data_IF_450928647723
#
_entry.id   IF_450928647723
#
_cell.length_a   1.000
_cell.length_b   1.000
_cell.length_c   1.000
_cell.angle_alpha   90.00
_cell.angle_beta   90.00
_cell.angle_gamma   90.00
#
_symmetry.space_group_name_H-M   'P 1'
#
loop_
_entity.id
_entity.type
_entity.pdbx_description
1 polymer ?
#
# COMPACT_ATOMS: atom_id res chain seq x y z
N UNK A 1 -19.80 -8.01 -0.62
CA UNK A 1 -20.70 -9.44 -0.63
C UNK A 1 -21.62 -9.04 -1.77
N UNK A 2 -21.79 -9.99 -3.32
CA UNK A 2 -22.42 -10.23 -3.79
C UNK A 2 -23.26 -11.32 -3.76
N UNK A 3 -24.29 -11.22 -3.59
CA UNK A 3 -25.85 -12.14 -3.02
C UNK A 3 -25.64 -13.43 -4.75
N UNK A 4 -25.10 -14.49 -4.76
CA UNK A 4 -25.76 -14.92 -6.05
C UNK A 4 -27.33 -15.77 -6.18
N UNK A 5 -27.72 -14.99 -6.39
CA UNK A 5 -29.43 -15.37 -7.37
C UNK A 5 -29.66 -14.93 -8.40
N UNK A 6 -29.98 -15.54 -9.36
CA UNK A 6 -30.53 -14.77 -10.73
C UNK A 6 -31.67 -13.75 -10.04
N UNK A 7 -31.21 -12.21 -10.57
CA UNK A 7 -31.99 -11.07 -10.21
C UNK A 7 -33.45 -11.15 -10.77
N UNK A 8 -34.56 -11.07 -9.48
CA UNK A 8 -35.85 -11.04 -10.37
C UNK A 8 -35.78 -9.73 -11.60
N UNK A 9 -36.76 -9.57 -12.59
CA UNK A 9 -36.29 -8.81 -13.79
C UNK A 9 -36.79 -6.81 -13.08
N UNK A 10 -37.16 -6.93 -11.75
CA UNK A 10 -37.46 -5.98 -10.92
C UNK A 10 -36.23 -5.16 -10.70
N UNK A 11 -35.11 -5.95 -10.64
CA UNK A 11 -33.61 -5.36 -10.50
C UNK A 11 -33.08 -4.73 -11.31
N UNK A 12 -33.56 -5.34 -12.75
CA UNK A 12 -32.88 -4.54 -14.29
C UNK A 12 -32.36 -2.84 -13.92
N UNK A 13 -33.39 -2.12 -13.42
CA UNK A 13 -33.25 -1.00 -13.09
C UNK A 13 -32.01 -0.55 -11.75
N UNK A 14 -31.33 -1.34 -11.07
CA UNK A 14 -30.24 -0.92 -10.12
C UNK A 14 -28.92 -1.46 -11.09
N UNK A 15 -28.72 -1.86 -12.16
CA UNK A 15 -27.79 -2.62 -12.84
C UNK A 15 -27.36 -1.42 -13.67
N UNK A 16 -27.73 -0.80 -13.85
CA UNK A 16 -27.12 0.68 -14.77
C UNK A 16 -26.55 1.54 -13.75
N UNK A 17 -26.60 1.23 -12.27
CA UNK A 17 -26.76 2.07 -10.97
C UNK A 17 -24.79 1.20 -10.80
N UNK A 18 -23.52 2.20 -10.64
CA UNK A 18 -22.32 1.71 -10.21
C UNK A 18 -22.58 1.31 -9.17
N UNK A 19 -22.17 -0.21 -9.08
CA UNK A 19 -22.30 -0.65 -8.02
C UNK A 19 -21.10 -0.02 -6.32
N UNK A 20 -21.42 0.43 -5.51
CA UNK A 20 -20.90 1.36 -5.02
C UNK A 20 -20.43 0.24 -3.86
N UNK A 21 -18.73 0.06 -4.01
CA UNK A 21 -18.13 -1.50 -3.46
C UNK A 21 -17.78 -0.84 -1.99
N UNK A 22 -17.49 0.03 -1.62
CA UNK A 22 -17.09 0.68 -0.17
C UNK A 22 -17.96 1.68 -0.19
N UNK A 23 -18.41 2.28 0.95
CA UNK A 23 -19.02 3.96 0.85
C UNK A 23 -18.66 4.49 1.84
N UNK A 24 -17.29 4.49 2.22
CA UNK A 24 -16.53 5.49 3.17
C UNK A 24 -16.21 6.63 2.69
N UNK A 25 -17.24 7.84 3.01
CA UNK A 25 -17.27 8.99 2.44
C UNK A 25 -17.17 10.43 3.73
N UNK A 26 -15.99 11.29 3.02
CA UNK A 26 -16.27 12.69 4.33
C UNK A 26 -15.13 12.09 5.14
N UNK A 27 -14.39 13.17 5.87
CA UNK A 27 -13.65 13.34 6.51
C UNK A 27 -14.09 12.26 8.05
N UNK A 28 -12.84 11.90 8.86
CA UNK A 28 -11.41 11.53 8.88
C UNK A 28 -11.76 10.08 7.73
N UNK A 29 -10.83 9.98 6.74
CA UNK A 29 -10.66 9.39 6.12
C UNK A 29 -10.27 7.87 6.76
N UNK A 30 -9.34 7.86 7.26
CA UNK A 30 -8.55 7.08 8.75
C UNK A 30 -9.74 6.05 9.54
N UNK A 31 -10.22 7.52 9.94
CA UNK A 31 -11.46 6.82 10.95
C UNK A 31 -12.51 5.82 10.64
N UNK A 32 -13.37 6.38 9.35
CA UNK A 32 -14.04 5.41 8.49
C UNK A 32 -13.40 4.32 8.09
N UNK A 33 -11.88 4.10 7.47
CA UNK A 33 -11.39 2.80 6.90
C UNK A 33 -11.10 1.96 8.48
N UNK A 34 -10.62 2.49 9.39
CA UNK A 34 -10.64 1.71 10.95
C UNK A 34 -11.80 1.29 11.05
N UNK A 35 -13.24 1.81 10.62
CA UNK A 35 -14.22 1.08 11.37
C UNK A 35 -14.84 0.26 10.42
N UNK A 36 -14.41 0.29 8.67
CA UNK A 36 -14.35 -0.64 7.90
C UNK A 36 -13.58 -2.28 8.32
N UNK A 37 -12.70 -2.02 8.43
CA UNK A 37 -11.91 -2.65 9.13
C UNK A 37 -12.09 -3.74 10.14
N UNK A 38 -12.88 -3.32 11.51
CA UNK A 38 -13.02 -3.38 12.24
C UNK A 38 -14.49 -4.16 12.12
N UNK A 39 -15.53 -3.87 11.42
CA UNK A 39 -16.28 -4.78 10.34
C UNK A 39 -15.64 -6.13 10.01
N UNK A 40 -14.57 -6.05 8.98
CA UNK A 40 -14.26 -6.95 9.00
C UNK A 40 -13.91 -8.18 9.83
N UNK A 41 -12.95 -7.25 10.73
CA UNK A 41 -12.49 -8.16 11.31
C UNK A 41 -13.78 -8.90 12.47
N UNK A 42 -14.66 -8.41 12.85
CA UNK A 42 -15.81 -9.23 13.19
C UNK A 42 -16.44 -10.13 12.41
N UNK A 43 -16.67 -10.06 11.17
CA UNK A 43 -16.97 -10.83 10.19
C UNK A 43 -15.76 -12.44 10.11
N UNK A 44 -14.42 -11.92 10.29
CA UNK A 44 -13.88 -13.46 10.29
C UNK A 44 -13.49 -13.94 11.88
N UNK A 45 -13.89 -13.49 12.84
CA UNK A 45 -14.22 -13.78 13.96
C UNK A 45 -15.39 -15.02 14.08
N UNK A 46 -16.77 -14.10 13.12
CA UNK A 46 -17.59 -14.83 13.00
C UNK A 46 -17.71 -16.02 12.39
N UNK A 47 -16.79 -16.46 11.30
CA UNK A 47 -16.37 -17.48 10.26
C UNK A 47 -15.64 -17.92 10.88
N UNK A 48 -14.77 -18.11 11.71
CA UNK A 48 -13.51 -18.86 12.47
C UNK A 48 -12.84 -19.58 11.38
N UNK A 49 -12.36 -20.71 11.34
CA UNK A 49 -11.22 -21.01 11.22
C UNK A 49 -12.17 -22.27 9.56
N UNK A 50 -13.56 -22.02 9.98
CA UNK A 50 -14.23 -22.82 8.74
C UNK A 50 -13.95 -22.31 7.51
N UNK A 51 -13.83 -20.78 7.34
CA UNK A 51 -14.00 -19.70 6.16
C UNK A 51 -12.32 -20.47 5.62
N UNK A 52 -11.56 -21.07 6.21
CA UNK A 52 -10.36 -21.72 5.46
C UNK A 52 -9.98 -23.11 4.12
N UNK A 53 -10.87 -23.52 4.92
CA UNK A 53 -11.41 -25.21 3.89
C UNK A 53 -11.67 -24.49 2.40
N UNK A 54 -12.48 -23.20 2.80
CA UNK A 54 -13.35 -22.82 1.19
C UNK A 54 -12.56 -21.67 0.73
N UNK A 55 -12.02 -22.57 -0.93
CA UNK A 55 -10.96 -21.38 -1.79
C UNK A 55 -11.46 -19.90 -1.45
N UNK A 56 -12.78 -19.88 -1.55
CA UNK A 56 -13.05 -18.28 -1.52
C UNK A 56 -13.13 -17.40 0.04
N UNK A 57 -13.02 -18.49 0.92
CA UNK A 57 -12.85 -17.92 1.97
C UNK A 57 -11.73 -17.65 2.73
N UNK A 58 -10.83 -18.20 2.08
CA UNK A 58 -8.89 -18.47 2.39
C UNK A 58 -8.59 -17.14 1.44
N UNK A 59 -8.93 -16.84 -0.06
CA UNK A 59 -8.68 -15.95 -0.27
C UNK A 59 -9.61 -14.36 -0.18
N UNK A 60 -10.57 -14.42 0.95
CA UNK A 60 -10.72 -13.21 1.27
C UNK A 60 -9.97 -12.71 2.59
N UNK A 61 -9.62 -14.14 3.39
CA UNK A 61 -9.03 -14.11 5.07
C UNK A 61 -7.73 -13.45 4.61
N UNK A 62 -7.18 -14.05 2.97
CA UNK A 62 -5.38 -13.99 3.03
C UNK A 62 -6.11 -11.81 2.25
N UNK A 63 -6.70 -11.75 1.55
CA UNK A 63 -7.14 -10.23 1.71
C UNK A 63 -7.12 -9.35 2.59
N UNK A 64 -8.32 -9.47 3.70
CA UNK A 64 -8.41 -8.55 4.12
C UNK A 64 -7.46 -8.85 5.64
N UNK A 65 -6.60 -9.43 6.26
CA UNK A 65 -6.00 -9.95 7.01
C UNK A 65 -4.51 -9.04 6.72
N UNK A 66 -4.17 -8.74 5.84
CA UNK A 66 -3.30 -7.09 5.25
C UNK A 66 -3.71 -6.20 5.92
N UNK A 67 -4.80 -5.95 5.34
CA UNK A 67 -5.82 -4.91 5.76
C UNK A 67 -5.61 -4.57 7.65
N UNK A 68 -6.08 -5.77 7.84
CA UNK A 68 -5.89 -5.90 9.50
C UNK A 68 -4.60 -5.39 9.93
N UNK A 69 -3.78 -6.10 10.02
CA UNK A 69 -2.36 -5.36 10.22
C UNK A 69 -1.79 -3.88 9.68
N UNK A 70 -2.04 -3.44 8.48
CA UNK A 70 -2.02 -2.56 8.25
C UNK A 70 -2.59 -1.18 9.02
N UNK A 71 -3.81 -1.50 9.58
CA UNK A 71 -4.72 -1.13 10.22
C UNK A 71 -4.48 -0.79 11.83
N UNK A 72 -3.87 -1.87 12.23
CA UNK A 72 -3.17 -1.54 13.66
C UNK A 72 -1.89 -1.28 13.52
N UNK A 73 -1.16 -1.06 12.79
CA UNK A 73 0.02 -0.14 12.39
C UNK A 73 -0.39 0.96 12.59
N UNK A 74 -1.32 1.68 11.35
CA UNK A 74 -2.10 3.06 12.26
C UNK A 74 -2.73 3.56 13.54
N UNK A 75 -3.28 2.38 13.99
CA UNK A 75 -3.85 2.57 15.67
C UNK A 75 -2.26 2.67 16.04
N UNK A 76 -1.57 2.50 15.78
CA UNK A 76 -0.17 1.76 16.49
C UNK A 76 -0.26 1.10 17.63
N UNK A 77 -1.23 -0.80 17.20
CA UNK A 77 -1.25 -1.57 18.15
C UNK A 77 -0.63 -2.38 17.72
N UNK A 78 -0.71 -3.60 18.20
CA UNK A 78 -0.27 -5.01 18.40
C UNK A 78 -1.46 -5.61 17.33
N UNK A 79 -0.88 -6.73 16.48
CA UNK A 79 -1.35 -7.45 15.61
C UNK A 79 -2.49 -8.92 16.75
N UNK A 80 -3.51 -8.88 17.00
CA UNK A 80 -3.96 -9.91 17.93
C UNK A 80 -3.70 -10.89 17.94
N UNK A 81 -3.47 -12.03 19.16
CA UNK A 81 -2.77 -13.46 19.05
C UNK A 81 -3.88 -14.11 18.23
N UNK A 82 -5.30 -13.80 18.35
CA UNK A 82 -6.09 -14.79 17.48
C UNK A 82 -5.90 -14.61 15.93
N UNK A 83 -5.74 -13.52 15.30
CA UNK A 83 -5.32 -13.32 14.20
C UNK A 83 -4.17 -13.88 13.70
N UNK A 84 -2.83 -14.60 15.00
CA UNK A 84 -1.93 -14.85 14.28
C UNK A 84 -2.46 -16.61 14.04
N UNK A 85 -2.86 -16.89 14.87
CA UNK A 85 -3.22 -18.15 15.17
C UNK A 85 -3.84 -18.66 14.00
N UNK A 86 -5.02 -17.61 13.46
CA UNK A 86 -5.75 -17.83 12.66
C UNK A 86 -5.13 -18.08 11.27
N UNK A 87 -4.19 -17.36 11.27
CA UNK A 87 -3.37 -16.98 9.67
C UNK A 87 -2.15 -18.51 9.80
N UNK A 88 -1.67 -18.70 11.12
CA UNK A 88 -1.02 -20.31 10.69
C UNK A 88 -1.60 -21.10 10.41
N UNK A 89 -3.03 -21.65 11.02
CA UNK A 89 -3.78 -22.49 10.97
C UNK A 89 -4.14 -22.53 9.00
N UNK A 90 -3.77 -21.01 8.20
CA UNK A 90 -4.94 -20.98 7.22
C UNK A 90 -3.40 -21.58 6.12
N UNK A 91 -2.30 -21.50 6.81
CA UNK A 91 -0.65 -22.51 6.12
C UNK A 91 -0.95 -23.77 5.51
N UNK A 92 -1.91 -24.78 6.25
CA UNK A 92 -2.27 -26.24 6.09
C UNK A 92 -2.90 -26.15 5.03
N UNK A 93 -3.95 -25.05 4.78
CA UNK A 93 -5.24 -25.07 3.74
C UNK A 93 -4.02 -24.25 2.58
N UNK A 94 -3.30 -23.94 2.40
CA UNK A 94 -2.09 -23.44 0.93
C UNK A 94 -1.54 -24.51 0.76
N UNK A 95 -2.34 -24.68 -0.85
CA UNK A 95 -1.18 -25.56 -1.30
C UNK A 95 0.07 -24.94 -1.68
N UNK A 96 0.85 -25.37 -3.26
CA UNK A 96 2.32 -24.77 -3.79
C UNK A 96 1.34 -23.64 -4.30
N UNK A 97 -0.06 -22.34 -4.53
CA UNK A 97 -0.66 -21.08 -4.90
C UNK A 97 0.05 -20.60 -4.71
N UNK A 98 1.70 -20.14 -4.49
CA UNK A 98 2.16 -18.94 -4.17
C UNK A 98 1.65 -17.97 -3.12
N UNK A 99 0.62 -18.42 -2.41
CA UNK A 99 0.04 -17.28 -1.50
C UNK A 99 0.89 -17.22 -0.26
N UNK A 100 2.12 -18.47 0.05
CA UNK A 100 2.97 -18.30 0.86
C UNK A 100 3.89 -16.95 1.00
N UNK A 101 4.21 -16.33 0.20
CA UNK A 101 4.77 -14.93 -0.30
C UNK A 101 3.68 -14.01 0.22
N UNK A 102 2.37 -14.22 0.45
CA UNK A 102 1.70 -13.04 0.98
C UNK A 102 1.15 -13.07 2.54
N UNK A 103 1.87 -14.50 2.55
CA UNK A 103 1.84 -15.02 4.50
C UNK A 103 3.16 -14.52 5.17
N UNK A 104 4.81 -14.65 4.24
CA UNK A 104 5.24 -13.93 4.50
C UNK A 104 5.60 -12.50 4.50
N UNK A 105 4.86 -11.62 3.24
CA UNK A 105 4.49 -10.24 3.64
C UNK A 105 3.91 -9.39 5.02
N UNK A 106 2.35 -10.50 5.29
CA UNK A 106 1.71 -10.82 5.90
C UNK A 106 2.65 -10.64 7.81
N UNK A 107 3.28 -11.28 7.97
CA UNK A 107 3.73 -11.49 9.13
C UNK A 107 4.98 -10.36 8.84
N UNK A 108 5.68 -9.62 7.89
CA UNK A 108 6.32 -8.68 7.95
C UNK A 108 5.92 -7.52 8.09
N UNK A 109 4.83 -7.39 7.51
CA UNK A 109 3.60 -6.15 8.02
C UNK A 109 3.18 -6.02 9.63
N UNK A 110 2.83 -7.33 10.41
CA UNK A 110 2.77 -7.78 11.55
C UNK A 110 4.11 -6.94 12.63
N UNK A 111 5.32 -7.68 11.88
CA UNK A 111 6.70 -7.16 12.65
C UNK A 111 7.03 -5.29 12.73
N UNK A 112 6.35 -5.03 11.42
CA UNK A 112 6.25 -3.30 11.50
C UNK A 112 5.28 -2.79 12.24
N UNK A 113 4.33 -3.33 11.94
CA UNK A 113 3.32 -2.86 13.49
C UNK A 113 3.83 -2.71 14.77
N UNK A 114 4.70 -4.07 14.94
CA UNK A 114 4.94 -3.53 16.57
C UNK A 114 6.07 -3.14 16.84
N UNK A 115 6.90 -2.77 16.28
CA UNK A 115 8.17 -1.54 15.88
C UNK A 115 7.13 -0.28 16.05
N UNK A 116 5.84 -0.30 15.23
CA UNK A 116 5.51 0.91 15.69
C UNK A 116 4.86 1.14 17.18
N UNK A 117 4.21 0.37 17.55
CA UNK A 117 3.39 -0.04 18.82
C UNK A 117 4.64 0.37 19.92
N UNK A 118 5.94 -0.51 19.86
CA UNK A 118 6.85 -0.28 20.83
C UNK A 118 7.15 1.05 20.82
N UNK A 119 7.27 2.00 19.39
CA UNK A 119 7.80 3.16 19.71
C UNK A 119 6.87 3.97 20.35
N UNK A 120 5.49 3.78 20.33
CA UNK A 120 4.59 4.58 20.73
C UNK A 120 4.55 4.05 22.67
N UNK A 121 4.57 3.15 22.67
CA UNK A 121 4.24 2.62 24.39
C UNK A 121 5.55 3.07 24.89
N UNK A 122 6.71 3.01 24.48
CA UNK A 122 8.14 2.83 25.64
C UNK A 122 8.75 4.12 25.85
N UNK A 123 8.37 5.02 24.98
CA UNK A 123 9.04 6.20 25.11
C UNK A 123 10.35 6.04 24.91
N UNK A 124 10.80 4.73 23.55
CA UNK A 124 11.97 4.63 22.89
C UNK A 124 12.97 4.62 23.71
N UNK A 125 12.62 3.84 25.03
CA UNK A 125 13.92 3.32 25.62
C UNK A 125 15.70 2.71 25.16
N UNK A 126 15.33 2.14 23.64
CA UNK A 126 16.50 1.63 23.31
C UNK A 126 16.28 2.02 21.39
N UNK A 127 16.57 3.00 21.43
CA UNK A 127 16.47 3.53 19.89
C UNK A 127 17.14 3.09 18.53
N UNK A 128 18.47 2.28 19.26
CA UNK A 128 19.66 1.69 18.28
C UNK A 128 19.00 0.21 18.18
N UNK A 129 18.32 -0.47 19.51
CA UNK A 129 17.78 -1.52 18.54
C UNK A 129 16.75 -1.70 17.73
N UNK A 130 16.01 -0.63 17.93
CA UNK A 130 14.83 -0.10 17.17
C UNK A 130 15.10 -0.34 16.01
N UNK A 131 16.10 0.77 15.81
CA UNK A 131 16.84 1.02 14.53
C UNK A 131 17.67 0.12 13.50
N UNK A 132 18.76 -0.83 14.16
CA UNK A 132 18.40 -2.54 13.89
C UNK A 132 17.27 -3.12 13.69
N UNK A 133 16.76 -3.55 14.18
CA UNK A 133 15.09 -4.07 13.79
C UNK A 133 14.52 -4.11 12.68
N UNK A 134 14.22 -2.62 12.28
CA UNK A 134 13.75 -1.91 10.97
C UNK A 134 15.08 -2.09 9.66
N UNK A 135 16.12 -1.89 10.65
CA UNK A 135 17.07 -2.08 9.00
C UNK A 135 17.57 -3.82 8.80
N UNK A 136 16.90 -4.61 9.63
CA UNK A 136 17.31 -6.42 9.85
C UNK A 136 15.80 -6.61 8.33
N UNK A 137 14.70 -6.18 9.07
CA UNK A 137 13.44 -6.42 8.22
C UNK A 137 13.42 -5.78 6.82
N UNK A 138 13.96 -4.48 6.50
CA UNK A 138 14.13 -4.25 5.26
C UNK A 138 15.16 -4.86 4.19
N UNK A 139 16.13 -5.82 5.17
CA UNK A 139 17.13 -6.64 4.34
C UNK A 139 16.52 -7.87 4.12
N UNK A 140 15.81 -8.32 4.81
CA UNK A 140 15.34 -9.27 4.65
C UNK A 140 14.03 -9.10 3.09
N UNK A 141 13.53 -8.37 3.32
CA UNK A 141 12.65 -7.89 1.87
C UNK A 141 13.30 -7.76 0.56
N UNK A 142 14.30 -7.29 0.82
CA UNK A 142 15.99 -7.37 -0.43
C UNK A 142 15.84 -8.59 -0.66
N UNK A 143 16.21 -9.20 0.62
CA UNK A 143 17.26 -10.88 -0.05
C UNK A 143 15.77 -11.37 -0.55
N UNK A 144 14.54 -11.19 -0.14
CA UNK A 144 13.58 -11.62 -0.93
C UNK A 144 13.08 -11.40 -2.24
N UNK A 145 13.36 -9.81 -2.41
CA UNK A 145 13.36 -9.67 -3.95
C UNK A 145 15.30 -10.11 -4.93
N UNK A 146 15.64 -10.82 -4.28
CA UNK A 146 16.56 -10.85 -4.83
C UNK A 146 16.61 -12.86 -5.43
N UNK A 147 16.07 -13.59 -4.56
CA UNK A 147 15.64 -15.00 -4.23
C UNK A 147 14.92 -15.32 -4.72
N UNK A 148 13.85 -14.54 -5.83
CA UNK A 148 12.45 -15.13 -6.79
C UNK A 148 12.92 -15.64 -7.23
N UNK A 149 11.96 -16.83 -7.83
CA UNK A 149 11.72 -17.37 -9.00
C UNK A 149 11.00 -17.07 -9.73
N UNK A 150 11.91 -16.96 -11.09
CA UNK A 150 11.80 -16.46 -12.56
C UNK A 150 10.06 -16.59 -12.69
N UNK A 151 8.87 -17.40 -12.31
CA UNK A 151 7.76 -17.30 -12.65
C UNK A 151 6.82 -16.13 -12.00
N UNK A 152 7.67 -15.30 -10.82
CA UNK A 152 7.14 -14.32 -10.01
C UNK A 152 7.74 -12.98 -10.39
N UNK A 153 8.91 -13.15 -11.64
CA UNK A 153 9.57 -11.72 -12.14
C UNK A 153 8.34 -10.88 -13.27
N UNK A 154 8.13 -9.88 -12.77
CA UNK A 154 7.69 -8.84 -13.71
C UNK A 154 8.56 -8.45 -14.99
N UNK A 155 7.52 -8.15 -16.32
CA UNK A 155 8.22 -7.44 -17.50
C UNK A 155 8.14 -5.78 -17.27
N UNK A 156 9.38 -5.03 -17.58
CA UNK A 156 9.52 -3.70 -17.83
C UNK A 156 9.32 -3.82 -19.16
N UNK A 157 8.31 -2.62 -19.56
CA UNK A 157 7.48 -2.29 -21.06
C UNK A 157 8.25 -0.70 -21.24
N UNK A 158 9.19 -0.44 -21.93
CA UNK A 158 9.44 1.16 -21.98
C UNK A 158 8.43 1.47 -22.81
N UNK A 159 8.14 2.64 -23.07
CA UNK A 159 7.26 3.67 -23.66
C UNK A 159 7.90 4.56 -24.35
N UNK A 160 7.78 4.72 -25.44
CA UNK A 160 8.39 6.09 -26.09
C UNK A 160 6.81 7.71 -25.96
N UNK A 161 7.71 8.08 -25.30
CA UNK A 161 6.88 9.83 -24.89
C UNK A 161 7.03 10.42 -26.52
N UNK A 162 5.61 10.53 -27.29
CA UNK A 162 5.96 11.53 -27.84
C UNK A 162 6.01 12.99 -28.18
N UNK A 163 6.93 13.88 -28.59
CA UNK A 163 6.95 15.16 -28.36
C UNK A 163 5.91 15.82 -28.34
N UNK A 164 5.03 15.53 -29.49
CA UNK A 164 3.62 16.10 -29.52
C UNK A 164 2.10 15.49 -28.19
N UNK A 165 2.59 14.80 -27.27
CA UNK A 165 1.96 14.21 -26.03
C UNK A 165 1.59 15.68 -25.07
N UNK A 166 0.47 16.39 -25.69
CA UNK A 166 0.39 17.46 -24.98
C UNK A 166 0.19 17.03 -23.13
N UNK A 167 0.68 18.20 -22.54
CA UNK A 167 0.60 18.10 -20.67
C UNK A 167 -0.10 17.85 -20.17
N UNK A 168 -1.33 17.32 -20.40
CA UNK A 168 -1.81 16.19 -19.88
C UNK A 168 -1.54 15.03 -19.43
N UNK A 169 -2.23 14.38 -18.19
CA UNK A 169 -1.53 13.19 -17.61
C UNK A 169 -1.60 12.11 -18.13
N UNK A 170 -0.12 11.89 -18.56
CA UNK A 170 -0.26 10.77 -19.15
C UNK A 170 -0.74 9.00 -18.52
N UNK A 171 -1.47 8.48 -18.77
CA UNK A 171 -1.67 7.22 -18.82
C UNK A 171 -0.62 6.43 -17.49
N UNK A 172 0.62 6.38 -17.94
CA UNK A 172 1.44 6.11 -17.25
C UNK A 172 2.49 7.05 -16.86
N UNK A 173 2.89 7.17 -15.59
CA UNK A 173 3.59 8.06 -14.48
C UNK A 173 4.65 8.20 -15.38
N UNK A 174 5.75 7.55 -15.47
CA UNK A 174 7.18 7.75 -16.05
C UNK A 174 7.43 7.31 -17.79
N UNK A 175 8.49 6.66 -18.33
CA UNK A 175 8.74 6.31 -19.42
C UNK A 175 8.68 4.74 -19.18
N UNK A 176 7.95 3.91 -18.41
CA UNK A 176 7.57 2.41 -18.42
C UNK A 176 6.70 1.93 -17.42
N UNK A 177 6.41 0.89 -17.99
CA UNK A 177 5.41 -0.12 -16.76
C UNK A 177 5.62 -1.63 -16.99
N UNK A 178 4.95 -2.00 -15.98
CA UNK A 178 5.40 -3.28 -15.32
C UNK A 178 4.21 -3.96 -16.08
N UNK A 179 4.11 -5.52 -16.69
CA UNK A 179 3.58 -6.41 -16.91
C UNK A 179 3.63 -7.84 -15.62
N UNK A 180 2.80 -7.73 -15.27
CA UNK A 180 2.55 -9.39 -14.39
C UNK A 180 2.01 -10.47 -14.93
N UNK A 181 2.71 -12.00 -14.53
CA UNK A 181 2.81 -12.81 -14.70
C UNK A 181 0.75 -13.12 -14.34
N UNK A 182 0.56 -12.61 -12.86
CA UNK A 182 -0.82 -12.84 -13.13
C UNK A 182 -1.15 -11.81 -11.52
N UNK A 183 -2.52 -11.68 -11.11
CA UNK A 183 -2.45 -10.08 -10.12
C UNK A 183 -1.82 -10.83 -8.48
N UNK A 184 -1.89 -12.10 -8.23
CA UNK A 184 -0.83 -12.56 -7.17
C UNK A 184 0.79 -12.08 -7.27
N UNK A 185 1.36 -12.11 -8.47
CA UNK A 185 2.64 -11.49 -8.36
C UNK A 185 2.75 -10.32 -8.34
N UNK A 186 1.96 -9.89 -9.16
CA UNK A 186 1.35 -7.54 -8.76
C UNK A 186 1.17 -7.68 -7.43
N UNK A 187 0.27 -7.98 -6.68
CA UNK A 187 0.30 -8.05 -5.40
C UNK A 187 1.21 -8.16 -4.60
N UNK A 188 2.27 -9.44 -4.92
CA UNK A 188 3.55 -9.94 -3.91
C UNK A 188 4.21 -8.52 -4.13
N UNK A 189 4.58 -8.13 -5.26
CA UNK A 189 5.39 -6.80 -5.83
C UNK A 189 4.93 -5.50 -4.78
N UNK A 190 3.57 -5.09 -5.20
CA UNK A 190 3.39 -4.02 -4.13
C UNK A 190 3.18 -4.01 -2.50
N UNK A 191 2.86 -5.22 -2.09
CA UNK A 191 3.33 -5.17 -1.01
C UNK A 191 4.87 -5.36 -0.71
N UNK A 192 5.59 -5.76 -1.55
CA UNK A 192 6.80 -5.71 -0.80
C UNK A 192 7.24 -3.75 -1.20
N UNK A 193 6.63 -3.31 -1.99
CA UNK A 193 6.75 -1.93 -2.08
C UNK A 193 7.11 -1.08 -1.10
N UNK A 194 5.11 -0.98 -0.65
CA UNK A 194 4.59 -0.62 0.32
C UNK A 194 4.86 -0.49 1.82
N UNK A 195 5.35 -1.82 1.90
CA UNK A 195 5.89 -2.17 3.50
C UNK A 195 7.20 -1.56 3.69
N UNK A 196 8.21 -1.44 2.44
CA UNK A 196 9.75 -1.16 2.16
C UNK A 196 9.11 0.74 3.01
N UNK A 197 8.73 1.44 1.76
CA UNK A 197 7.97 2.62 1.96
C UNK A 197 7.97 3.13 3.34
N UNK A 198 7.05 2.07 4.33
CA UNK A 198 6.90 2.27 5.76
C UNK A 198 8.09 2.33 6.71
N UNK A 199 8.72 1.26 6.18
CA UNK A 199 10.01 1.16 6.80
C UNK A 199 10.79 1.78 6.42
N UNK A 200 11.08 2.78 5.43
CA UNK A 200 11.83 3.51 5.39
C UNK A 200 11.81 5.29 6.24
N UNK A 201 10.33 5.01 6.03
CA UNK A 201 9.75 6.38 7.15
C UNK A 201 9.89 6.26 8.45
N UNK A 202 10.36 4.79 8.99
CA UNK A 202 10.43 4.82 10.46
C UNK A 202 11.49 4.61 10.63
N UNK A 203 12.97 4.31 9.64
CA UNK A 203 14.22 4.55 9.79
C UNK A 203 14.68 5.92 9.27
N UNK A 204 14.05 6.63 8.43
CA UNK A 204 13.86 8.22 8.48
C UNK A 204 14.13 8.79 10.04
N UNK A 205 12.56 8.33 11.11
CA UNK A 205 12.04 9.09 11.77
C UNK A 205 12.81 8.89 13.34
N UNK A 206 13.76 7.44 13.40
CA UNK A 206 14.71 7.16 14.05
C UNK A 206 15.59 8.13 14.09
N UNK A 207 16.15 8.23 13.11
CA UNK A 207 17.39 8.70 12.92
C UNK A 207 17.17 10.33 13.28
N UNK A 208 15.91 10.56 12.77
CA UNK A 208 16.19 12.58 12.92
C UNK A 208 15.70 12.55 14.41
N UNK A 209 14.99 11.44 14.94
CA UNK A 209 14.61 11.70 16.33
C UNK A 209 16.01 11.67 17.26
N UNK A 210 16.83 10.82 17.27
CA UNK A 210 17.80 9.86 18.18
C UNK A 210 19.26 9.52 17.65
N UNK A 211 19.78 10.32 16.18
CA UNK A 211 21.07 9.87 16.08
C UNK A 211 21.69 11.25 15.41
N UNK A 212 21.11 12.56 15.39
CA UNK A 212 21.13 13.63 14.67
C UNK A 212 22.92 14.33 15.59
N UNK A 213 22.53 13.83 16.74
CA UNK A 213 23.19 14.62 17.89
C UNK A 213 24.55 13.55 17.80
N UNK A 214 24.76 11.94 17.67
CA UNK A 214 25.81 11.05 18.48
C UNK A 214 26.90 10.46 16.70
N UNK A 215 26.84 11.05 15.67
CA UNK A 215 28.10 10.78 15.37
C UNK A 215 27.54 11.37 13.63
N UNK A 216 28.29 12.75 13.76
CA UNK A 216 28.44 13.52 12.65
C UNK A 216 27.58 13.86 11.59
N UNK A 217 27.11 14.96 11.57
CA UNK A 217 25.98 15.30 10.02
C UNK A 217 26.13 14.78 8.95
N UNK A 218 26.98 14.47 8.59
CA UNK A 218 27.56 13.93 7.27
C UNK A 218 26.93 12.22 7.13
N UNK A 219 26.88 11.75 8.14
CA UNK A 219 26.34 10.11 8.19
C UNK A 219 24.70 9.89 7.84
N UNK A 220 24.39 11.15 8.88
CA UNK A 220 22.29 11.51 8.62
C UNK A 220 22.20 11.82 7.77
N UNK A 221 22.47 12.87 6.73
CA UNK A 221 22.59 13.10 5.38
C UNK A 221 22.57 12.62 4.55
N UNK A 222 23.83 11.46 4.53
CA UNK A 222 23.84 10.29 3.99
C UNK A 222 23.00 9.15 3.65
N UNK A 223 22.31 8.88 5.11
CA UNK A 223 21.90 8.11 5.34
C UNK A 223 19.54 8.48 5.09
N UNK A 224 19.49 9.73 5.29
CA UNK A 224 18.55 9.78 4.51
C UNK A 224 18.60 10.50 3.36
N UNK A 225 19.16 11.32 2.25
CA UNK A 225 19.73 11.13 0.93
C UNK A 225 18.86 9.37 0.10
N UNK A 226 19.68 8.64 1.40
CA UNK A 226 19.56 6.97 0.78
C UNK A 226 18.16 6.74 0.77
N UNK A 227 17.31 6.89 2.04
CA UNK A 227 16.62 7.05 2.36
C UNK A 227 15.21 6.86 1.54
N UNK A 228 15.76 8.25 1.38
CA UNK A 228 14.26 9.28 0.21
C UNK A 228 14.93 8.88 -0.99
N UNK A 229 15.86 8.04 -1.90
CA UNK A 229 15.99 7.68 -3.38
C UNK A 229 15.72 6.42 -3.26
N UNK A 230 15.66 5.38 -2.29
CA UNK A 230 14.94 4.73 -2.28
C UNK A 230 13.21 4.62 -1.47
N UNK A 231 12.77 4.99 -1.58
CA UNK A 231 11.50 5.67 -0.89
C UNK A 231 10.95 5.75 -2.30
N UNK A 232 11.35 6.82 -3.30
CA UNK A 232 11.17 7.56 -4.34
C UNK A 232 11.19 6.11 -5.54
N UNK A 233 12.14 5.43 -5.60
CA UNK A 233 12.03 4.59 -6.66
C UNK A 233 11.10 3.60 -6.57
N UNK A 234 10.40 2.94 -5.21
CA UNK A 234 9.68 1.91 -4.65
C UNK A 234 8.08 3.21 -5.09
N UNK A 235 8.23 4.44 -5.09
CA UNK A 235 6.58 4.74 -4.94
C UNK A 235 7.03 5.16 -6.90
N UNK A 236 7.80 5.03 -8.08
CA UNK A 236 7.72 4.58 -8.82
C UNK A 236 7.76 3.40 -9.55
N UNK A 237 7.64 2.25 -9.10
CA UNK A 237 7.66 0.81 -9.23
C UNK A 237 6.37 1.00 -9.01
N UNK A 238 5.56 1.40 -8.21
CA UNK A 238 4.17 1.10 -7.22
C UNK A 238 3.07 1.60 -8.43
N UNK A 239 3.61 2.92 -9.19
CA UNK A 239 3.36 3.64 -10.29
C UNK A 239 3.40 3.05 -11.43
N UNK A 240 4.36 2.52 -11.95
CA UNK A 240 4.74 1.66 -13.03
C UNK A 240 3.46 -0.21 -13.09
N UNK A 241 3.01 -0.26 -11.61
CA UNK A 241 1.93 -1.10 -11.73
C UNK A 241 0.78 -1.42 -12.44
N UNK A 242 0.76 0.60 -12.44
CA UNK A 242 -0.64 0.85 -12.65
C UNK A 242 -1.45 0.82 -13.56
N UNK A 243 -1.00 0.58 -14.82
CA UNK A 243 -1.44 0.52 -16.18
C UNK A 243 -1.61 -0.77 -16.20
N UNK A 244 -0.65 -1.81 -15.35
CA UNK A 244 -2.07 -3.71 -15.31
C UNK A 244 -2.98 -3.77 -14.42
N UNK A 245 -3.16 -3.00 -13.60
CA UNK A 245 -4.10 -2.78 -12.75
C UNK A 245 -5.51 -2.26 -13.54
N UNK A 246 -5.33 -1.29 -14.36
CA UNK A 246 -6.08 -0.47 -15.24
C UNK A 246 -6.50 -1.49 -16.41
N UNK A 247 -5.84 -2.26 -16.44
CA UNK A 247 -6.15 -3.66 -17.80
C UNK A 247 -5.52 -3.02 -19.06
N UNK A 248 -4.52 -2.10 -19.22
CA UNK A 248 -4.02 -1.26 -19.88
C UNK A 248 -3.04 -2.51 -20.61
N UNK A 249 -2.20 -3.33 -20.32
CA UNK A 249 -1.15 -3.78 -20.67
C UNK A 249 -1.82 -5.37 -21.75
N UNK A 250 -2.46 -5.53 -21.86
CA UNK A 250 -3.46 -6.26 -22.84
C UNK A 250 -3.22 -7.88 -22.25
N UNK A 251 -2.53 -8.21 -21.14
CA UNK A 251 -2.26 -9.29 -20.42
C UNK A 251 -3.49 -10.43 -20.23
N UNK A 252 -3.72 -11.04 -21.35
CA UNK A 252 -4.77 -11.99 -21.37
C UNK A 252 -5.01 -13.27 -20.10
N UNK A 253 -5.29 -12.24 -18.84
CA UNK A 253 -5.43 -13.42 -17.16
C UNK A 253 -6.87 -13.10 -17.89
N UNK A 254 -7.82 -13.71 -18.27
CA UNK A 254 -9.18 -14.05 -18.47
C UNK A 254 -10.36 -12.84 -17.61
N UNK A 255 -10.18 -12.00 -17.49
CA UNK A 255 -11.01 -11.23 -16.64
C UNK A 255 -11.49 -9.90 -17.41
N UNK A 256 -11.38 -9.77 -18.82
CA UNK A 256 -11.74 -9.00 -19.85
C UNK A 256 -12.94 -8.35 -20.16
N UNK A 257 -14.13 -9.34 -19.11
CA UNK A 257 -15.20 -8.98 -19.16
C UNK A 257 -15.97 -8.97 -17.83
N UNK A 258 -16.21 -8.16 -17.45
CA UNK A 258 -17.57 -7.56 -16.39
C UNK A 258 -17.62 -8.63 -14.77
N UNK A 259 -16.59 -7.98 -14.06
CA UNK A 259 -16.47 -8.05 -12.56
C UNK A 259 -15.49 -8.87 -11.66
N UNK A 260 -14.30 -8.54 -12.45
CA UNK A 260 -12.85 -8.71 -11.61
C UNK A 260 -12.03 -7.65 -11.03
N UNK A 261 -12.06 -6.35 -11.97
CA UNK A 261 -11.57 -5.47 -12.38
C UNK A 261 -11.54 -4.61 -10.56
N UNK A 262 -12.28 -4.46 -9.50
CA UNK A 262 -12.90 -4.36 -8.66
C UNK A 262 -11.49 -4.90 -7.65
N UNK A 263 -11.34 -6.34 -7.25
CA UNK A 263 -10.20 -6.57 -6.72
C UNK A 263 -8.81 -6.50 -6.47
N UNK A 264 -8.63 -6.22 -8.19
CA UNK A 264 -7.09 -5.37 -8.26
C UNK A 264 -6.99 -4.51 -7.67
N UNK A 265 -7.72 -3.31 -8.38
CA UNK A 265 -7.94 -2.22 -7.93
C UNK A 265 -7.95 -1.77 -6.74
N UNK A 266 -8.70 -2.41 -5.81
CA UNK A 266 -8.50 -2.03 -4.33
C UNK A 266 -7.43 -2.32 -3.57
N UNK A 267 -7.03 -2.84 -4.22
CA UNK A 267 -5.55 -3.80 -3.90
C UNK A 267 -4.57 -2.39 -3.72
N UNK A 268 -4.34 -1.57 -4.50
CA UNK A 268 -3.64 -0.99 -5.63
C UNK A 268 -3.81 0.82 -4.33
N UNK A 269 -4.74 0.79 -4.14
CA UNK A 269 -5.34 2.26 -3.18
C UNK A 269 -4.12 2.09 -2.12
N UNK A 270 -4.11 1.30 -1.03
CA UNK A 270 -2.65 2.03 -0.38
C UNK A 270 -1.62 2.22 -0.97
N UNK A 271 -1.14 1.06 -1.67
CA UNK A 271 0.27 1.25 -1.91
C UNK A 271 0.41 2.50 -2.81
N UNK A 272 -0.79 3.22 -3.60
CA UNK A 272 -0.65 4.47 -4.05
C UNK A 272 -0.74 5.37 -2.96
N UNK A 273 -1.55 5.44 -2.28
CA UNK A 273 -1.57 6.18 -1.09
C UNK A 273 -0.44 6.55 -0.23
N UNK A 274 -0.15 5.55 0.23
CA UNK A 274 1.87 5.50 0.56
C UNK A 274 3.02 6.04 -0.37
N UNK A 275 2.18 5.84 -1.63
CA UNK A 275 3.83 5.97 -2.10
C UNK A 275 3.44 7.46 -2.64
N UNK A 276 2.16 8.09 -2.59
CA UNK A 276 2.50 9.43 -2.45
C UNK A 276 2.72 10.12 -1.74
N UNK A 277 2.66 9.57 0.04
CA UNK A 277 2.96 10.17 1.16
C UNK A 277 4.49 9.81 1.57
N UNK A 278 5.46 9.05 0.44
CA UNK A 278 6.63 9.51 1.24
C UNK A 278 7.78 9.83 0.76
N UNK A 279 8.99 10.26 1.90
CA UNK A 279 10.01 11.07 1.51
C UNK A 279 10.13 10.47 0.25
N UNK A 280 10.38 11.63 -0.41
CA UNK A 280 10.81 11.17 -2.31
C UNK A 280 9.74 11.81 -3.18
N UNK A 281 8.02 11.49 -3.20
CA UNK A 281 7.77 11.71 -3.61
C UNK A 281 7.00 12.95 -4.33
N UNK A 282 7.45 13.45 -5.55
CA UNK A 282 7.65 14.91 -6.23
C UNK A 282 5.97 15.11 -6.42
N UNK A 283 5.57 16.51 -6.62
CA UNK A 283 4.21 16.75 -6.36
C UNK A 283 3.63 16.36 -7.72
N UNK A 284 4.24 16.23 -8.91
CA UNK A 284 4.03 15.52 -10.19
C UNK A 284 3.59 13.94 -9.61
N UNK A 285 4.28 13.00 -9.27
CA UNK A 285 3.80 11.88 -8.94
C UNK A 285 2.43 11.91 -7.85
N UNK A 286 2.52 12.87 -6.75
CA UNK A 286 1.37 13.27 -6.49
C UNK A 286 -0.42 13.79 -6.86
N UNK A 287 -0.12 14.34 -8.10
CA UNK A 287 -0.62 14.43 -8.59
C UNK A 287 -1.52 13.72 -9.07
N UNK A 288 -0.19 12.99 -9.79
CA UNK A 288 -0.50 11.62 -11.10
C UNK A 288 -1.19 10.66 -10.07
N UNK A 289 -0.73 9.62 -9.00
CA UNK A 289 -1.47 9.23 -8.33
C UNK A 289 -2.87 9.79 -8.12
N UNK A 290 -3.29 10.76 -7.47
CA UNK A 290 -4.70 11.51 -6.75
C UNK A 290 -5.53 11.17 -8.16
N UNK A 291 -5.21 11.33 -9.62
CA UNK A 291 -5.77 11.26 -10.46
C UNK A 291 -6.01 9.46 -10.34
N UNK A 292 -4.70 8.90 -10.82
CA UNK A 292 -5.02 7.37 -10.52
C UNK A 292 -5.93 7.24 -9.69
N UNK A 293 -5.92 7.19 -8.05
CA UNK A 293 -6.98 7.23 -7.23
C UNK A 293 -8.68 7.40 -7.43
N UNK A 294 -8.40 8.93 -8.11
CA UNK A 294 -10.16 9.21 -8.75
C UNK A 294 -10.66 8.20 -9.55
N UNK A 295 -9.77 7.75 -10.97
CA UNK A 295 -10.42 6.82 -11.81
C UNK A 295 -10.32 5.60 -11.23
N UNK A 296 -9.67 5.09 -10.18
CA UNK A 296 -9.86 3.88 -9.14
C UNK A 296 -11.74 4.32 -8.85
N UNK A 297 -11.79 5.01 -7.90
CA UNK A 297 -12.84 5.56 -7.27
C UNK A 297 -14.55 5.86 -7.94
N UNK A 298 -14.06 6.51 -9.37
CA UNK A 298 -15.05 6.63 -9.82
C UNK A 298 -15.30 5.45 -10.29
N UNK A 299 -14.42 5.02 -11.34
CA UNK A 299 -15.00 3.68 -12.17
C UNK A 299 -15.43 2.77 -11.65
N UNK A 300 -15.03 2.39 -10.74
CA UNK A 300 -15.48 0.71 -9.53
C UNK A 300 -16.55 1.37 -8.50
N UNK A 301 -16.74 2.56 -7.95
CA UNK A 301 -17.75 2.87 -6.86
C UNK A 301 -16.94 2.45 -5.72
N UNK A 302 -15.49 3.01 -5.24
CA UNK A 302 -15.18 2.67 -4.28
C UNK A 302 -14.62 4.29 -3.45
N UNK A 303 -15.71 4.46 -2.97
CA UNK A 303 -15.31 5.95 -2.38
C UNK A 303 -14.38 6.07 -1.50
N UNK A 304 -13.79 5.19 -0.84
CA UNK A 304 -12.60 5.77 0.22
C UNK A 304 -11.26 5.73 -1.08
N UNK A 305 -10.93 5.51 -2.24
CA UNK A 305 -10.36 6.15 -3.22
C UNK A 305 -10.54 7.55 -3.28
N UNK A 306 -11.86 7.94 -4.33
CA UNK A 306 -12.03 8.99 -4.02
C UNK A 306 -11.52 10.36 -3.15
N UNK A 307 -11.62 9.43 -1.34
CA UNK A 307 -11.50 10.72 -0.56
C UNK A 307 -10.23 10.53 0.00
N UNK A 308 -9.32 9.13 -0.45
CA UNK A 308 -7.24 9.64 -0.80
C UNK A 308 -7.27 10.42 -2.10
N UNK A 309 -7.59 10.29 -2.97
CA UNK A 309 -7.48 11.48 -3.94
C UNK A 309 -7.87 13.09 -3.66
N UNK A 310 -8.76 13.50 -3.02
CA UNK A 310 -9.18 14.53 -1.99
C UNK A 310 -8.62 15.39 -1.48
N UNK A 311 -7.95 13.82 -0.19
CA UNK A 311 -6.76 14.98 1.01
C UNK A 311 -5.39 15.07 -0.28
N UNK A 312 -5.43 14.32 -1.41
CA UNK A 312 -3.80 14.57 -1.71
C UNK A 312 -4.19 15.48 -2.59
N UNK A 313 -5.09 16.11 -3.09
CA UNK A 313 -5.22 17.20 -3.96
C UNK A 313 -5.25 18.18 -2.97
N UNK A 314 -6.28 18.44 -1.72
CA UNK A 314 -5.91 19.34 -0.90
C UNK A 314 -4.53 19.57 0.02
N UNK A 315 -3.25 19.01 -0.81
CA UNK A 315 -2.09 19.02 0.14
C UNK A 315 -2.23 18.48 1.47
N UNK A 316 -2.74 17.94 1.82
CA UNK A 316 -2.97 17.02 3.04
C UNK A 316 -1.98 15.40 3.00
N UNK A 317 -1.85 14.97 3.84
CA UNK A 317 -0.28 13.45 4.16
C UNK A 317 -1.19 13.09 5.78
N UNK A 318 -0.70 11.91 5.43
CA UNK A 318 -0.81 10.81 6.58
C UNK A 318 0.10 11.38 7.81
N UNK A 319 -0.52 11.95 8.86
CA UNK A 319 0.34 12.03 10.21
C UNK A 319 0.24 10.61 11.12
N UNK A 320 1.26 9.63 11.01
CA UNK A 320 1.29 8.63 11.51
C UNK A 320 2.13 8.01 12.26
N UNK A 321 3.33 8.71 12.22
CA UNK A 321 4.69 8.34 13.63
C UNK A 321 4.84 9.38 14.14
N UNK A 322 4.75 10.69 14.11
CA UNK A 322 4.70 11.62 14.73
C UNK A 322 4.32 12.09 15.63
N UNK A 323 2.66 12.21 15.58
CA UNK A 323 1.65 12.44 16.92
C UNK A 323 0.87 10.62 17.42
N UNK A 324 0.68 10.83 18.36
CA UNK A 324 0.42 9.58 19.12
C UNK A 324 -0.89 8.87 18.39
N UNK A 325 -1.91 9.63 18.24
CA UNK A 325 -3.11 9.37 17.04
C UNK A 325 -2.67 9.95 15.49
N UNK A 326 -3.16 8.51 14.54
CA UNK A 326 -3.00 8.53 13.13
C UNK A 326 -3.61 10.04 12.91
N UNK A 327 -3.39 10.58 12.28
CA UNK A 327 -4.12 11.89 11.57
C UNK A 327 -3.96 12.32 10.37
N UNK A 328 -5.21 13.16 9.83
CA UNK A 328 -4.49 13.70 8.30
C UNK A 328 -4.48 15.21 8.48
N UNK A 329 -3.38 15.63 8.50
CA UNK A 329 -2.75 17.16 8.40
C UNK A 329 -1.79 17.67 7.21
N UNK A 330 -2.28 18.99 6.95
CA UNK A 330 -1.69 19.85 6.16
C UNK A 330 -0.40 19.26 6.06
N UNK A 331 0.43 19.45 4.89
CA UNK A 331 1.97 19.01 4.49
C UNK A 331 2.32 20.36 4.80
N UNK A 332 3.44 20.62 5.54
CA UNK A 332 4.19 21.73 6.05
C UNK A 332 4.55 22.38 4.90
N UNK A 333 4.17 23.80 4.52
CA UNK A 333 5.42 24.52 3.35
C UNK A 333 6.25 24.70 4.20
N UNK A 334 7.11 23.84 3.06
CA UNK A 334 9.25 23.91 3.06
C UNK A 334 8.46 25.08 2.22
N UNK A 335 9.48 26.62 3.17
CA UNK A 335 10.04 27.86 2.66
C UNK A 335 10.82 26.76 2.02
N UNK A 336 11.41 27.23 0.72
CA UNK A 336 12.70 27.10 0.03
C UNK A 336 13.43 28.12 0.15
N UNK A 337 14.29 27.59 1.45
CA UNK A 337 15.40 28.75 1.61
C UNK A 337 16.83 27.42 1.37
N UNK A 338 17.13 27.11 0.36
CA UNK A 338 17.77 26.70 -0.14
C UNK A 338 18.34 26.78 -1.73
N UNK A 339 19.06 27.75 -2.14
CA UNK A 339 19.46 28.49 -2.77
C UNK A 339 20.96 28.08 -3.09
N UNK A 340 20.80 26.97 -4.03
CA UNK A 340 21.72 26.45 -4.80
C UNK A 340 22.45 27.08 -5.43
N UNK A 341 23.86 27.82 -5.26
CA UNK A 341 24.29 28.44 -6.53
C UNK A 341 24.45 27.17 -7.05
N UNK A 342 24.03 27.44 -8.72
CA UNK A 342 24.69 26.44 -9.89
C UNK A 342 26.40 26.37 -9.71
N UNK A 343 27.00 25.40 -10.19
CA UNK A 343 28.54 24.83 -10.23
C UNK A 343 28.67 25.95 -10.49
N UNK A 344 29.92 26.33 -10.07
CA UNK A 344 31.13 26.98 -11.34
C UNK A 344 32.65 25.97 -10.68
#
# INVERSE_FOLDING_TARGET
MVYRGKPSPACEPCRTRRLKIVTCEGPPLIGRWLNHIEGGVKLIEIRGSEQLHHQAGLELFTQIRIQIALGNLYKKQRTPSWLLDLSEEALKHRGDTGDQVLDYFFRTLVEVGDLVAIINESAFAHPARLLKRALTLDADLITWAMSIDPNWKYTVVMVKKTEDENDTLHPIYSDHYHVYPNITVSMAWNHYRFIRIILQGIIGYLYDTHFQESGGRGSHIESERHSTAVSQQLAEDICASVPYHLGMTGSSDGSTLDIPFAGGVMRLMWPLFIASDCRGASPKMRAWIAQCLDKIGHGVGINMAVAMSQILRADMHLNWLEEEETSIVKRPYLVRNEYFPPDT
#
